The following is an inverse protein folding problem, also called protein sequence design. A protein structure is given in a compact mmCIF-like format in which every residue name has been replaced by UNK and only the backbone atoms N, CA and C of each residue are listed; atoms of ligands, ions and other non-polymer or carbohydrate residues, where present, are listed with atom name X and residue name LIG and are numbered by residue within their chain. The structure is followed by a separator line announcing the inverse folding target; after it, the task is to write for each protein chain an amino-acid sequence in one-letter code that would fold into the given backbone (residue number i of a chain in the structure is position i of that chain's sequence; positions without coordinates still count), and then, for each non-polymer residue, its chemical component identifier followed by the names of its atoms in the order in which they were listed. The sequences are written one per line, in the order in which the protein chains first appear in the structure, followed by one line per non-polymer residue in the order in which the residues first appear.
data_IF_065312105075
#
_entry.id   IF_065312105075
#
_cell.length_a   1.000
_cell.length_b   1.000
_cell.length_c   1.000
_cell.angle_alpha   90.00
_cell.angle_beta   90.00
_cell.angle_gamma   90.00
#
_symmetry.space_group_name_H-M   'P 1'
#
loop_
_entity.id
_entity.type
_entity.pdbx_description
1 polymer ?
#
# COMPACT_ATOMS: atom_id res chain seq x y z
N UNK A 1 -9.77 -3.48 1.88
CA UNK A 1 -9.94 -2.32 1.87
C UNK A 1 -11.44 -1.68 1.90
N UNK A 2 -12.38 -0.48 2.62
CA UNK A 2 -13.55 -0.42 3.69
C UNK A 2 -14.74 -0.69 2.00
N UNK A 3 -13.71 -0.58 0.95
CA UNK A 3 -14.89 -0.97 -0.27
C UNK A 3 -15.04 -2.11 -0.59
N UNK A 4 -14.21 -3.48 0.04
CA UNK A 4 -14.65 -4.81 -0.37
C UNK A 4 -15.93 -5.22 0.94
N UNK A 5 -16.02 -4.20 1.64
CA UNK A 5 -16.89 -4.48 3.05
C UNK A 5 -18.05 -4.00 2.97
N UNK A 6 -18.37 -2.95 2.22
CA UNK A 6 -19.68 -2.22 1.46
C UNK A 6 -20.15 -3.22 0.87
N UNK A 7 -19.53 -3.51 -0.17
CA UNK A 7 -19.62 -4.67 -1.83
C UNK A 7 -20.24 -6.44 -1.25
N UNK A 8 -19.52 -6.65 0.02
CA UNK A 8 -20.09 -8.03 0.49
C UNK A 8 -20.19 -8.59 1.74
N UNK A 9 -21.18 -8.61 2.75
CA UNK A 9 -21.32 -8.98 3.94
C UNK A 9 -20.31 -10.21 4.25
N UNK A 10 -19.90 -10.94 3.40
CA UNK A 10 -19.20 -11.95 3.37
C UNK A 10 -17.66 -11.74 4.15
N UNK A 11 -17.19 -10.94 3.13
CA UNK A 11 -15.87 -10.15 3.41
C UNK A 11 -15.74 -9.19 4.58
N UNK A 12 -17.10 -9.08 5.16
CA UNK A 12 -17.40 -7.57 6.23
C UNK A 12 -16.78 -8.84 7.94
N UNK A 13 -16.87 -10.02 7.71
CA UNK A 13 -16.56 -11.31 9.04
C UNK A 13 -16.19 -12.14 8.80
N UNK A 14 -15.37 -12.13 7.83
CA UNK A 14 -14.31 -13.60 6.84
C UNK A 14 -12.80 -12.84 6.81
N UNK A 15 -12.59 -12.78 7.89
CA UNK A 15 -10.86 -12.21 8.07
C UNK A 15 -9.73 -13.64 7.20
N UNK A 16 -10.44 -14.52 7.14
CA UNK A 16 -9.38 -15.17 6.23
C UNK A 16 -9.67 -14.75 4.80
N UNK A 17 -10.64 -14.64 4.30
CA UNK A 17 -10.85 -14.24 2.69
C UNK A 17 -10.20 -12.57 2.60
N UNK A 18 -10.28 -11.73 3.44
CA UNK A 18 -9.62 -10.42 3.27
C UNK A 18 -8.07 -10.74 3.42
N UNK A 19 -7.54 -11.70 4.02
CA UNK A 19 -6.12 -12.26 4.33
C UNK A 19 -5.41 -12.50 2.60
N UNK A 20 -6.60 -13.54 2.03
CA UNK A 20 -6.11 -13.76 0.49
C UNK A 20 -6.16 -12.45 -0.48
N UNK A 21 -6.78 -11.34 0.02
CA UNK A 21 -7.64 -10.82 -0.69
C UNK A 21 -6.43 -9.31 -1.00
N UNK A 22 -5.68 -8.98 0.54
CA UNK A 22 -4.28 -8.15 0.65
C UNK A 22 -3.14 -8.93 0.31
N UNK A 23 -3.18 -10.15 0.23
CA UNK A 23 -1.48 -11.02 -0.01
C UNK A 23 -1.22 -10.75 -1.20
N UNK A 24 -0.21 -10.40 -1.85
CA UNK A 24 0.23 -10.23 -3.17
C UNK A 24 -0.42 -11.77 -3.73
N UNK A 25 -0.73 -11.73 -5.18
CA UNK A 25 -1.01 -12.99 -5.81
C UNK A 25 0.11 -14.13 -5.45
N UNK A 26 1.37 -13.66 -5.98
CA UNK A 26 2.58 -14.64 -5.85
C UNK A 26 2.99 -14.72 -4.58
N UNK A 27 2.57 -14.21 -3.69
CA UNK A 27 3.29 -14.86 -1.97
C UNK A 27 2.05 -15.88 -1.80
N UNK A 28 0.94 -16.07 -2.27
CA UNK A 28 -0.29 -16.78 -2.13
C UNK A 28 0.03 -18.59 -2.20
N UNK A 29 -0.18 -19.49 -1.39
CA UNK A 29 -0.18 -20.47 -1.85
C UNK A 29 -0.93 -21.36 -2.91
N UNK A 30 -0.95 -22.42 -3.69
CA UNK A 30 -1.82 -22.66 -4.84
C UNK A 30 -3.05 -22.83 -4.34
N UNK A 31 -3.53 -23.59 -3.33
CA UNK A 31 -4.33 -23.45 -2.39
C UNK A 31 -5.02 -22.66 -2.06
N UNK A 32 -4.66 -21.42 -1.45
CA UNK A 32 -5.03 -20.31 -0.85
C UNK A 32 -5.44 -19.65 -2.41
N UNK A 33 -4.66 -19.58 -3.72
CA UNK A 33 -5.13 -18.89 -4.66
C UNK A 33 -6.68 -19.46 -5.23
N UNK A 34 -6.28 -20.74 -5.39
CA UNK A 34 -7.61 -21.40 -5.82
C UNK A 34 -9.09 -21.07 -4.68
N UNK A 35 -8.86 -20.87 -3.34
CA UNK A 35 -9.76 -20.29 -2.43
C UNK A 35 -10.19 -18.88 -2.85
N UNK A 36 -9.02 -18.21 -2.91
CA UNK A 36 -9.28 -16.51 -3.73
C UNK A 36 -9.98 -16.22 -4.69
N UNK A 37 -9.97 -17.11 -5.96
CA UNK A 37 -10.40 -17.05 -7.17
C UNK A 37 -11.77 -17.64 -7.34
N UNK A 38 -11.58 -18.55 -6.69
CA UNK A 38 -13.59 -18.99 -6.20
C UNK A 38 -14.20 -18.06 -5.49
N UNK A 39 -13.85 -17.07 -4.54
CA UNK A 39 -14.46 -16.14 -3.73
C UNK A 39 -14.59 -14.79 -5.19
N UNK A 40 -13.64 -14.87 -5.68
CA UNK A 40 -13.48 -13.63 -7.11
C UNK A 40 -14.79 -14.22 -8.07
N UNK A 41 -14.97 -15.00 -8.44
CA UNK A 41 -15.79 -16.02 -9.28
C UNK A 41 -17.04 -15.22 -9.23
N UNK A 42 -17.40 -15.82 -7.37
CA UNK A 42 -18.63 -15.51 -6.48
C UNK A 42 -19.12 -13.81 -6.70
N UNK A 43 -18.06 -12.76 -6.77
CA UNK A 43 -18.19 -11.91 -6.49
C UNK A 43 -17.20 -11.21 -7.43
N UNK A 44 -18.10 -10.58 -9.01
CA UNK A 44 -17.55 -9.89 -10.09
C UNK A 44 -17.14 -8.53 -9.66
N UNK A 45 -18.16 -7.92 -8.84
CA UNK A 45 -17.98 -6.32 -8.67
C UNK A 45 -16.23 -6.25 -7.35
N UNK A 46 -15.98 -7.42 -6.85
CA UNK A 46 -14.94 -7.08 -6.04
C UNK A 46 -13.73 -7.64 -7.05
N UNK A 47 -13.65 -8.77 -7.66
CA UNK A 47 -12.73 -8.71 -8.99
C UNK A 47 -12.51 -8.25 -9.78
N UNK A 48 -13.17 -6.98 -10.06
CA UNK A 48 -12.94 -6.09 -11.01
C UNK A 48 -12.32 -4.78 -10.18
N UNK A 49 -12.17 -4.94 -8.82
CA UNK A 49 -11.44 -3.22 -7.87
C UNK A 49 -10.53 -4.53 -7.61
N UNK A 50 -9.91 -5.96 -7.26
CA UNK A 50 -9.35 -6.76 -7.00
C UNK A 50 -8.18 -6.50 -8.03
N UNK A 51 -8.35 -6.82 -9.42
CA UNK A 51 -7.68 -6.94 -10.45
C UNK A 51 -6.96 -4.92 -10.94
N UNK A 52 -7.92 -4.65 -10.84
CA UNK A 52 -7.23 -3.33 -10.87
C UNK A 52 -6.35 -2.76 -9.81
N UNK A 53 -6.49 -3.06 -8.40
CA UNK A 53 -5.85 -2.65 -7.58
C UNK A 53 -4.35 -3.54 -7.73
N UNK A 54 -4.52 -4.95 -8.27
CA UNK A 54 -2.90 -5.52 -8.45
C UNK A 54 -2.46 -4.77 -9.96
N UNK A 55 -2.95 -4.91 -10.42
CA UNK A 55 -2.33 -3.27 -11.83
C UNK A 55 -1.61 -2.18 -11.54
N UNK A 56 -2.37 -1.90 -10.26
CA UNK A 56 -1.72 -0.54 -9.68
C UNK A 56 -0.58 -0.90 -8.62
N UNK A 57 -0.73 -1.64 -8.11
CA UNK A 57 0.53 -2.30 -7.37
C UNK A 57 1.44 -2.81 -7.66
N UNK A 58 1.19 -3.34 -9.20
CA UNK A 58 2.49 -3.84 -9.96
C UNK A 58 2.87 -2.60 -10.80
N UNK A 59 2.64 -1.61 -10.78
CA UNK A 59 2.93 -0.47 -11.77
C UNK A 59 3.85 0.26 -10.40
N UNK A 60 3.33 0.08 -9.51
CA UNK A 60 3.95 0.90 -8.55
C UNK A 60 5.05 0.62 -7.66
N UNK A 61 5.09 -0.95 -8.13
CA UNK A 61 6.58 -1.75 -7.74
C UNK A 61 7.54 -1.57 -8.67
N UNK A 62 7.45 -1.05 -9.77
CA UNK A 62 8.45 -0.67 -10.41
C UNK A 62 10.02 0.03 -10.11
N UNK A 63 10.78 -0.12 -10.35
CA UNK A 63 12.31 0.31 -10.10
C UNK A 63 13.43 0.44 -10.96
N UNK A 64 14.33 1.35 -10.59
CA UNK A 64 15.51 1.37 -11.61
C UNK A 64 14.78 1.41 -13.38
N UNK A 65 13.59 2.02 -13.45
CA UNK A 65 13.04 2.51 -14.47
C UNK A 65 14.08 3.62 -15.61
N UNK A 66 14.76 3.24 -16.61
CA UNK A 66 15.19 4.49 -17.08
C UNK A 66 14.32 5.48 -17.66
N UNK A 67 14.96 6.75 -18.14
CA UNK A 67 13.74 7.82 -19.12
C UNK A 67 13.01 7.29 -19.76
N UNK A 68 13.17 6.71 -20.66
CA UNK A 68 12.52 6.09 -22.00
C UNK A 68 10.78 5.15 -21.18
N UNK A 69 11.48 4.42 -20.10
CA UNK A 69 10.61 3.40 -19.48
C UNK A 69 9.08 3.98 -18.92
N UNK A 70 9.78 5.31 -18.06
CA UNK A 70 9.15 6.13 -17.67
C UNK A 70 8.21 7.46 -17.92
N UNK A 71 8.72 7.34 -19.66
CA UNK A 71 7.73 8.04 -20.33
C UNK A 71 6.72 6.81 -20.80
N UNK A 72 6.99 5.81 -20.99
CA UNK A 72 5.79 5.06 -20.92
C UNK A 72 5.00 4.62 -19.93
N UNK A 73 5.50 4.42 -19.00
CA UNK A 73 4.28 4.07 -16.95
C UNK A 73 3.65 5.13 -16.92
N UNK A 74 4.38 6.32 -16.93
CA UNK A 74 3.67 7.77 -16.05
C UNK A 74 2.24 7.88 -16.89
N UNK A 75 2.12 7.68 -18.65
CA UNK A 75 0.38 7.79 -18.65
C UNK A 75 -0.36 7.08 -18.48
N UNK A 76 0.08 5.59 -18.28
CA UNK A 76 -0.90 4.78 -17.83
C UNK A 76 -0.97 4.73 -16.07
N UNK A 77 -0.16 4.98 -15.63
CA UNK A 77 -0.76 5.44 -13.93
C UNK A 77 -1.03 7.10 -13.94
N UNK A 78 -0.82 7.67 -14.82
CA UNK A 78 -2.57 8.77 -14.59
C UNK A 78 -3.70 8.29 -14.95
N UNK A 79 -3.54 7.78 -16.34
CA UNK A 79 -5.13 7.23 -16.53
C UNK A 79 -5.67 6.37 -15.34
N UNK A 80 -4.98 5.23 -14.64
CA UNK A 80 -5.49 5.11 -13.66
C UNK A 80 -5.72 5.44 -12.28
N UNK A 81 -5.00 6.97 -12.07
CA UNK A 81 -5.52 7.75 -11.05
C UNK A 81 -6.83 8.58 -11.37
N UNK A 82 -7.21 8.80 -12.49
CA UNK A 82 -8.50 9.27 -13.17
C UNK A 82 -9.20 8.05 -13.07
N UNK A 83 -8.83 6.94 -13.25
CA UNK A 83 -10.20 6.11 -13.04
C UNK A 83 -10.77 5.99 -11.50
N UNK A 84 -9.62 6.34 -10.84
CA UNK A 84 -10.08 6.02 -9.21
C UNK A 84 -10.39 7.22 -9.29
N UNK A 85 -10.66 8.53 -9.25
CA UNK A 85 -11.05 9.93 -8.45
C UNK A 85 -12.65 9.83 -9.21
N UNK A 86 -12.95 9.01 -10.39
CA UNK A 86 -13.86 9.04 -11.15
C UNK A 86 -14.83 7.54 -10.24
N UNK A 87 -14.17 7.11 -9.69
CA UNK A 87 -15.09 6.22 -9.40
C UNK A 87 -15.94 6.22 -8.36
N UNK A 88 -16.93 5.60 -8.46
CA UNK A 88 -18.48 5.80 -7.76
C UNK A 88 -18.37 5.39 -5.79
N UNK A 89 -17.08 4.88 -5.71
CA UNK A 89 -16.77 4.29 -4.07
C UNK A 89 -15.77 5.90 -3.82
N UNK A 90 -16.77 6.16 -2.76
CA UNK A 90 -16.07 7.13 -1.84
C UNK A 90 -14.54 7.34 -1.77
N UNK A 91 -14.23 5.34 -0.74
CA UNK A 91 -13.17 4.83 -1.02
C UNK A 91 -11.89 5.17 -1.63
N UNK A 92 -11.93 4.66 -2.79
CA UNK A 92 -11.47 4.50 -3.80
C UNK A 92 -11.14 6.29 -5.05
N UNK A 93 -12.19 6.89 -4.76
CA UNK A 93 -11.74 8.43 -4.91
C UNK A 93 -11.12 9.15 -4.35
N UNK A 94 -11.01 9.05 -2.75
CA UNK A 94 -10.20 9.71 -1.80
C UNK A 94 -8.74 9.28 -1.84
N UNK A 95 -8.73 7.44 -2.66
CA UNK A 95 -7.53 7.16 -2.84
C UNK A 95 -6.67 7.92 -4.08
N UNK A 96 -7.38 7.86 -5.23
CA UNK A 96 -7.28 8.75 -6.30
C UNK A 96 -6.71 10.28 -5.90
N UNK A 97 -7.27 11.05 -5.10
CA UNK A 97 -7.02 12.23 -4.81
C UNK A 97 -5.53 12.62 -4.31
N UNK A 98 -5.35 11.07 -3.23
CA UNK A 98 -4.15 11.45 -2.61
C UNK A 98 -2.89 10.91 -3.08
N UNK A 99 -3.35 9.75 -4.23
CA UNK A 99 -1.93 9.44 -4.96
C UNK A 99 -2.12 10.85 -6.18
N UNK A 100 -2.64 11.36 -6.52
CA UNK A 100 -2.39 12.63 -7.10
C UNK A 100 -1.73 13.58 -6.76
N UNK A 101 -2.11 13.84 -5.39
CA UNK A 101 -1.22 15.05 -4.77
C UNK A 101 0.26 13.96 -4.98
N UNK A 102 0.23 13.09 -4.72
CA UNK A 102 1.74 12.53 -4.38
C UNK A 102 2.70 12.32 -5.63
N UNK A 103 1.53 11.90 -7.29
CA UNK A 103 2.02 11.66 -8.35
C UNK A 103 3.78 11.71 -8.63
N UNK A 104 4.02 13.13 -8.52
CA UNK A 104 5.53 13.39 -8.93
C UNK A 104 6.65 12.49 -7.74
N UNK A 105 6.28 12.58 -6.35
CA UNK A 105 7.43 11.76 -5.53
C UNK A 105 6.83 10.46 -6.07
N UNK A 106 5.97 9.58 -6.35
CA UNK A 106 5.63 8.25 -6.70
C UNK A 106 6.66 8.04 -8.11
N UNK A 107 6.44 9.31 -9.02
CA UNK A 107 7.40 8.46 -10.26
C UNK A 107 8.75 8.91 -10.57
N UNK A 108 8.97 9.97 -9.53
CA UNK A 108 10.64 9.85 -9.06
C UNK A 108 11.39 8.83 -8.45
N UNK A 109 10.15 7.72 -7.51
CA UNK A 109 10.47 6.65 -6.95
C UNK A 109 10.92 5.27 -7.84
N UNK A 110 10.77 5.32 -8.87
CA UNK A 110 10.77 4.73 -10.12
C UNK A 110 12.06 4.38 -10.52
N UNK A 111 12.97 5.50 -10.55
CA UNK A 111 14.44 5.69 -10.73
C UNK A 111 15.10 5.06 -9.74
N UNK A 112 15.10 5.09 -8.66
CA UNK A 112 15.30 4.39 -7.12
C UNK A 112 15.33 3.32 -6.88
N UNK A 113 15.73 2.38 -6.31
CA UNK A 113 16.12 1.09 -5.47
C UNK A 113 15.65 0.91 -3.97
N UNK A 114 15.61 2.24 -3.37
CA UNK A 114 15.64 2.06 -1.95
C UNK A 114 14.17 2.25 -1.20
N UNK A 115 14.52 1.57 -0.10
CA UNK A 115 13.19 1.26 0.18
C UNK A 115 13.57 2.23 2.03
N UNK A 116 12.05 2.44 2.38
CA UNK A 116 11.81 3.12 3.89
C UNK A 116 12.43 2.74 4.69
N UNK A 117 12.66 0.81 4.72
CA UNK A 117 13.77 -0.17 6.17
C UNK A 117 14.45 0.76 6.95
N UNK A 118 14.95 1.52 6.08
CA UNK A 118 16.19 2.21 6.92
C UNK A 118 15.47 3.13 7.92
N UNK A 119 14.63 4.55 7.48
CA UNK A 119 13.86 4.93 8.34
C UNK A 119 12.73 4.52 9.16
N UNK A 120 12.29 3.16 8.99
CA UNK A 120 11.36 2.20 10.22
C UNK A 120 11.70 1.69 10.92
N UNK A 121 13.63 1.31 10.57
CA UNK A 121 14.05 0.74 11.42
C UNK A 121 14.22 2.01 12.65
N UNK A 122 14.59 3.21 12.51
CA UNK A 122 14.97 3.92 12.92
C UNK A 122 13.42 4.95 13.81
N UNK A 123 12.66 4.74 13.40
CA UNK A 123 11.00 4.70 13.83
C UNK A 123 11.03 3.24 15.04
N UNK A 124 11.39 2.22 14.53
CA UNK A 124 11.06 1.33 15.64
C UNK A 124 12.01 1.28 17.30
N UNK A 125 13.25 1.57 16.47
CA UNK A 125 14.23 2.44 18.02
C UNK A 125 13.48 3.34 18.92
N UNK A 126 13.28 4.51 17.93
CA UNK A 126 12.56 5.49 18.63
C UNK A 126 11.55 5.36 19.65
N UNK A 127 10.41 4.38 19.29
CA UNK A 127 9.52 3.68 19.64
C UNK A 127 9.55 2.81 20.58
N UNK A 128 10.58 2.34 20.70
CA UNK A 128 11.36 1.37 21.79
C UNK A 128 11.30 2.05 22.95
N UNK A 129 12.57 2.79 22.29
CA UNK A 129 12.98 3.69 23.46
C UNK A 129 12.20 4.77 24.43
N UNK A 130 10.90 4.71 23.72
CA UNK A 130 9.79 5.61 24.94
C UNK A 130 8.99 4.60 25.28
N UNK A 131 9.01 3.24 24.97
CA UNK A 131 8.12 2.31 25.77
C UNK A 131 9.34 1.90 26.89
N UNK A 132 10.45 1.77 26.80
CA UNK A 132 11.02 1.30 28.22
C UNK A 132 11.38 2.64 28.81
N UNK A 133 10.97 3.66 28.60
CA UNK A 133 10.92 4.67 29.18
C UNK A 133 9.67 5.16 29.87
N UNK A 134 8.66 4.32 29.75
CA UNK A 134 7.01 5.15 29.94
C UNK A 134 7.20 5.87 29.68
N UNK A 135 7.55 7.08 28.48
CA UNK A 135 7.11 7.80 27.89
C UNK A 135 8.06 9.22 28.29
N UNK A 136 8.00 9.98 27.88
CA UNK A 136 9.21 11.21 28.12
C UNK A 136 8.30 12.30 28.40
N UNK A 137 8.55 13.18 29.43
CA UNK A 137 8.20 14.49 29.69
C UNK A 137 8.69 15.38 29.18
N UNK A 138 9.96 15.48 28.74
CA UNK A 138 10.70 16.53 28.43
C UNK A 138 11.33 16.24 27.00
N UNK A 139 11.68 16.90 25.67
CA UNK A 139 11.43 16.27 24.53
C UNK A 139 13.58 16.63 24.10
N UNK A 140 14.02 17.17 25.58
CA UNK A 140 15.36 17.30 24.72
C UNK A 140 16.21 15.96 25.49
N UNK A 141 15.44 15.53 26.54
CA UNK A 141 16.10 14.33 27.59
C UNK A 141 15.74 13.04 26.64
N UNK A 142 14.16 13.45 25.77
CA UNK A 142 13.83 12.29 24.39
C UNK A 142 15.04 12.29 22.93
N UNK A 143 15.50 13.28 22.56
CA UNK A 143 16.34 13.77 22.15
C UNK A 143 17.87 13.23 22.36
N UNK A 144 18.50 13.36 23.11
CA UNK A 144 19.62 12.60 24.19
C UNK A 144 19.47 11.49 23.65
N UNK A 145 18.90 10.59 24.12
CA UNK A 145 18.78 9.41 24.42
C UNK A 145 18.26 8.72 22.94
N UNK A 146 17.82 9.52 21.50
CA UNK A 146 17.77 9.28 20.61
C UNK A 146 18.77 9.30 19.68
N UNK A 147 19.35 10.30 20.09
CA UNK A 147 20.78 10.76 19.42
C UNK A 147 21.65 9.44 19.92
N UNK A 148 22.29 9.05 21.22
CA UNK A 148 22.99 7.99 22.07
C UNK A 148 22.74 6.87 21.58
N UNK A 149 21.39 6.16 21.24
CA UNK A 149 21.05 4.94 21.19
C UNK A 149 20.96 4.79 19.81
N UNK A 150 20.35 5.61 18.69
CA UNK A 150 20.41 5.95 17.48
C UNK A 150 21.39 5.36 16.32
N UNK A 151 22.04 6.58 16.91
CA UNK A 151 23.80 6.48 16.25
C UNK A 151 23.69 8.01 15.55
#
# INVERSE_FOLDING_TARGET
MMTYRELSHQVKNNRGILALLRTRADRLTPDKQKKRDAFLAQNPAIDAIYQFQQQLHQLLMNKALNQNKCREVIPIFLEMLNDLKQSPFKALAALGKTLTTWKDEVARMWRFTKSNGITEGFHRKMKLIQRRAYGFRNFENYRVRVKVLCG
#
